data_IF_882808980886
#
_entry.id   IF_882808980886
#
_cell.length_a   1.000
_cell.length_b   1.000
_cell.length_c   1.000
_cell.angle_alpha   90.00
_cell.angle_beta   90.00
_cell.angle_gamma   90.00
#
_symmetry.space_group_name_H-M   'P 1'
#
loop_
_entity.id
_entity.type
_entity.pdbx_description
1 polymer ?
#
# COMPACT_ATOMS: atom_id res chain seq x y z
N UNK A 1 12.76 -5.74 9.97
CA UNK A 1 13.89 -6.85 9.54
C UNK A 1 14.76 -6.42 10.25
N UNK A 2 15.54 -7.28 11.70
CA UNK A 2 17.07 -7.92 11.99
C UNK A 2 16.90 -9.10 11.69
N UNK A 3 16.81 -9.26 9.85
CA UNK A 3 17.64 -10.50 9.15
C UNK A 3 18.88 -9.93 8.63
N UNK A 4 19.51 -8.71 9.01
CA UNK A 4 20.77 -8.82 8.02
C UNK A 4 21.79 -7.74 10.13
N UNK A 5 21.37 -9.04 10.73
CA UNK A 5 22.00 -9.12 11.24
C UNK A 5 22.94 -10.59 11.02
N UNK A 6 22.45 -10.97 10.20
CA UNK A 6 22.45 -12.42 9.58
C UNK A 6 24.33 -12.45 8.69
N UNK A 7 24.90 -11.51 8.93
CA UNK A 7 26.52 -12.24 9.16
C UNK A 7 26.84 -12.53 10.36
N UNK A 8 26.28 -12.43 11.53
CA UNK A 8 26.31 -12.57 12.76
C UNK A 8 25.03 -14.05 12.88
N UNK A 9 24.96 -14.98 12.87
CA UNK A 9 23.31 -16.09 13.32
C UNK A 9 22.36 -15.42 12.76
N UNK A 10 21.07 -16.18 12.79
CA UNK A 10 19.68 -15.70 12.48
C UNK A 10 18.72 -14.62 13.46
N UNK A 11 19.69 -13.72 14.17
CA UNK A 11 18.62 -12.92 15.08
C UNK A 11 18.02 -13.98 16.13
N UNK A 12 17.08 -13.23 16.73
CA UNK A 12 16.21 -13.93 17.69
C UNK A 12 15.54 -15.11 17.41
N UNK A 13 15.68 -15.26 16.03
CA UNK A 13 15.24 -16.68 15.49
C UNK A 13 15.42 -17.99 16.04
N UNK A 14 17.16 -17.78 15.65
CA UNK A 14 17.92 -19.08 15.96
C UNK A 14 17.84 -19.39 17.47
N UNK A 15 17.37 -18.97 18.70
CA UNK A 15 16.70 -18.72 19.80
C UNK A 15 16.17 -19.55 20.47
N UNK A 16 14.79 -19.69 19.70
CA UNK A 16 13.62 -20.44 19.76
C UNK A 16 13.52 -21.34 18.66
N UNK A 17 13.49 -22.62 19.34
CA UNK A 17 13.47 -24.01 18.79
C UNK A 17 11.74 -24.38 19.15
N UNK A 18 11.35 -25.49 18.17
CA UNK A 18 10.00 -26.38 18.25
C UNK A 18 8.49 -26.01 18.81
N UNK A 19 8.18 -25.50 19.28
CA UNK A 19 7.01 -24.79 19.96
C UNK A 19 6.80 -23.40 19.94
N UNK A 20 7.86 -22.87 20.37
CA UNK A 20 7.94 -21.78 20.39
C UNK A 20 8.58 -21.00 19.53
N UNK A 21 9.07 -21.47 18.77
CA UNK A 21 9.73 -20.80 17.23
C UNK A 21 8.42 -20.96 16.59
N UNK A 22 7.30 -22.12 16.74
CA UNK A 22 5.85 -21.97 15.98
C UNK A 22 5.03 -20.95 16.50
N UNK A 23 4.94 -20.56 17.27
CA UNK A 23 4.27 -19.49 18.25
C UNK A 23 4.53 -17.87 17.84
N UNK A 24 5.78 -17.96 17.97
CA UNK A 24 6.19 -16.76 16.85
C UNK A 24 6.23 -16.77 15.61
N UNK A 25 6.24 -17.23 15.00
CA UNK A 25 5.76 -17.58 13.53
C UNK A 25 4.29 -17.12 13.66
N UNK A 26 3.08 -17.49 14.38
CA UNK A 26 1.98 -17.64 14.11
C UNK A 26 1.50 -16.18 14.45
N UNK A 27 2.21 -15.30 15.53
CA UNK A 27 2.18 -14.10 16.03
C UNK A 27 2.65 -12.90 14.64
N UNK A 28 3.54 -13.26 14.32
CA UNK A 28 3.97 -12.70 13.16
C UNK A 28 3.04 -12.37 11.73
N UNK A 29 2.04 -13.77 11.66
CA UNK A 29 1.52 -13.73 10.69
C UNK A 29 -0.07 -13.09 11.09
N UNK A 30 0.02 -13.44 12.23
CA UNK A 30 -1.65 -12.91 12.87
C UNK A 30 -1.62 -11.18 12.98
N UNK A 31 -0.48 -10.71 13.29
CA UNK A 31 -0.10 -9.29 13.28
C UNK A 31 0.11 -8.95 11.75
N UNK A 32 0.24 -9.29 10.97
CA UNK A 32 0.25 -9.08 9.57
C UNK A 32 -1.22 -8.96 8.89
N UNK A 33 -1.52 -10.38 9.16
CA UNK A 33 -2.95 -10.45 8.83
C UNK A 33 -4.24 -9.17 9.63
N UNK A 34 -3.49 -8.98 10.70
CA UNK A 34 -4.72 -7.83 11.51
C UNK A 34 -4.48 -6.36 10.44
N UNK A 35 -3.10 -6.40 10.03
CA UNK A 35 -2.63 -5.40 9.35
C UNK A 35 -3.54 -4.98 8.25
N UNK A 36 -3.70 -6.17 7.41
CA UNK A 36 -4.97 -6.21 6.20
C UNK A 36 -6.02 -6.03 6.39
N UNK A 37 -6.38 -6.60 7.45
CA UNK A 37 -8.06 -6.38 8.20
C UNK A 37 -8.05 -5.26 8.25
N UNK A 38 -7.51 -3.91 8.79
CA UNK A 38 -7.57 -2.63 9.02
C UNK A 38 -7.71 -2.04 7.85
N UNK A 39 -6.54 -2.60 6.82
CA UNK A 39 -6.22 -1.81 5.64
C UNK A 39 -7.96 -1.31 4.75
N UNK A 40 -8.14 -2.83 4.83
CA UNK A 40 -9.71 -3.32 4.09
C UNK A 40 -10.51 -2.87 4.66
N UNK A 41 -10.55 -2.38 6.22
CA UNK A 41 -11.89 -1.65 6.83
C UNK A 41 -11.70 -0.42 6.24
N UNK A 42 -10.94 0.51 6.07
CA UNK A 42 -10.44 1.81 6.41
C UNK A 42 -10.46 2.23 4.54
N UNK A 43 -9.78 1.48 4.13
CA UNK A 43 -10.22 1.52 2.67
C UNK A 43 -10.90 1.15 1.69
N UNK A 44 -11.27 -0.13 1.81
CA UNK A 44 -12.02 -1.09 1.07
C UNK A 44 -13.68 -1.06 1.24
N UNK A 45 -13.73 -0.44 2.24
CA UNK A 45 -15.42 0.05 2.55
C UNK A 45 -16.07 -1.33 3.30
N UNK A 46 -15.00 -1.98 3.98
CA UNK A 46 -15.18 -3.26 4.96
C UNK A 46 -16.90 -4.02 4.85
N UNK A 47 -17.44 -4.17 5.20
CA UNK A 47 -18.39 -4.54 5.39
C UNK A 47 -19.38 -4.55 3.65
N UNK A 48 -19.09 -3.36 3.04
CA UNK A 48 -20.01 -2.68 2.28
C UNK A 48 -19.61 -3.61 0.98
N UNK A 49 -20.48 -4.41 -0.20
CA UNK A 49 -19.90 -5.03 -1.31
C UNK A 49 -19.25 -3.43 -2.34
N UNK A 50 -18.44 -3.71 -3.35
CA UNK A 50 -18.04 -2.60 -4.44
C UNK A 50 -19.59 -2.46 -4.90
N UNK A 51 -19.72 -1.30 -5.23
CA UNK A 51 -21.20 -1.12 -5.90
C UNK A 51 -22.46 -1.03 -5.54
N UNK A 52 -22.56 -1.47 -4.10
CA UNK A 52 -23.77 -1.80 -3.39
C UNK A 52 -24.93 -1.02 -4.18
N UNK A 53 -25.01 0.46 -4.07
CA UNK A 53 -25.79 0.99 -4.78
C UNK A 53 -26.53 0.90 -6.27
N UNK A 54 -25.67 0.44 -7.21
CA UNK A 54 -25.80 -0.05 -8.77
C UNK A 54 -25.99 -1.23 -8.80
N UNK A 55 -25.33 -2.50 -7.78
CA UNK A 55 -25.94 -3.20 -7.53
C UNK A 55 -27.46 -3.90 -7.34
N UNK A 56 -27.88 -3.12 -6.60
CA UNK A 56 -29.27 -2.78 -5.76
C UNK A 56 -30.01 -2.77 -6.65
N UNK A 57 -29.93 -2.42 -7.94
CA UNK A 57 -31.11 -1.82 -9.03
C UNK A 57 -30.93 -2.93 -10.01
N UNK A 58 -29.73 -4.00 -9.93
CA UNK A 58 -30.02 -5.57 -10.98
C UNK A 58 -30.78 -6.35 -10.32
N UNK A 59 -32.23 -6.83 -11.36
CA UNK A 59 -33.25 -7.61 -10.54
C UNK A 59 -32.68 -9.35 -9.93
N UNK A 60 -31.67 -9.32 -10.68
CA UNK A 60 -31.30 -10.87 -10.10
C UNK A 60 -30.08 -10.59 -9.08
N UNK A 61 -29.07 -9.76 -9.12
CA UNK A 61 -28.24 -10.01 -8.01
C UNK A 61 -28.54 -8.96 -6.25
N UNK A 62 -29.98 -9.08 -6.55
CA UNK A 62 -31.00 -7.87 -5.60
C UNK A 62 -30.90 -9.12 -4.29
N UNK A 63 -32.00 -9.82 -4.65
CA UNK A 63 -32.22 -10.58 -3.40
C UNK A 63 -30.82 -11.42 -2.92
N UNK A 64 -29.82 -11.76 -3.54
CA UNK A 64 -28.82 -12.67 -3.32
C UNK A 64 -27.77 -11.45 -1.99
N UNK A 65 -27.69 -10.25 -2.53
CA UNK A 65 -26.58 -9.35 -1.60
C UNK A 65 -26.94 -9.73 -0.28
N UNK A 66 -28.49 -9.97 -0.19
CA UNK A 66 -28.68 -9.54 1.43
C UNK A 66 -28.19 -11.09 2.09
N UNK A 67 -28.45 -12.12 1.57
CA UNK A 67 -27.95 -13.28 1.87
C UNK A 67 -26.31 -13.64 2.04
N UNK A 68 -25.75 -12.64 1.77
CA UNK A 68 -24.02 -12.88 1.96
C UNK A 68 -23.75 -12.07 3.49
N UNK A 69 -23.56 -12.53 4.36
CA UNK A 69 -23.19 -12.02 5.47
C UNK A 69 -22.23 -11.31 5.57
N UNK A 70 -22.03 -9.37 5.71
CA UNK A 70 -21.01 -8.76 4.97
C UNK A 70 -19.56 -9.22 6.15
N UNK A 71 -19.90 -10.25 7.06
CA UNK A 71 -18.26 -10.59 7.64
C UNK A 71 -17.99 -11.41 7.00
N UNK A 72 -18.28 -12.12 6.22
CA UNK A 72 -17.80 -13.70 4.76
C UNK A 72 -16.74 -11.88 3.50
N UNK A 73 -17.46 -11.10 3.48
CA UNK A 73 -17.12 -10.15 2.49
C UNK A 73 -16.08 -9.42 2.89
N UNK A 74 -15.85 -9.06 3.93
CA UNK A 74 -14.80 -8.55 4.58
C UNK A 74 -13.36 -9.44 5.13
N UNK A 75 -13.70 -10.74 5.43
CA UNK A 75 -12.99 -11.74 5.30
C UNK A 75 -12.03 -12.17 4.22
N UNK A 76 -12.60 -12.46 3.06
CA UNK A 76 -13.01 -12.43 1.94
C UNK A 76 -11.68 -11.19 0.98
N UNK A 77 -12.32 -10.24 0.73
CA UNK A 77 -11.63 -9.09 0.62
C UNK A 77 -10.01 -8.68 1.66
N UNK A 78 -9.88 -9.32 2.61
CA UNK A 78 -8.57 -9.45 3.78
C UNK A 78 -7.86 -10.35 3.13
N UNK A 79 -8.27 -11.65 2.92
CA UNK A 79 -7.96 -12.51 2.46
C UNK A 79 -6.98 -12.10 1.03
N UNK A 80 -7.88 -11.09 -0.14
CA UNK A 80 -6.95 -10.97 -0.97
C UNK A 80 -6.04 -9.95 -0.92
N UNK A 81 -6.06 -8.81 -0.18
CA UNK A 81 -5.08 -7.88 0.28
C UNK A 81 -4.00 -8.73 0.85
N UNK A 82 -3.78 -9.66 1.52
CA UNK A 82 -3.04 -10.41 2.22
C UNK A 82 -2.13 -11.21 1.14
N UNK A 83 -3.03 -11.68 0.17
CA UNK A 83 -2.45 -12.45 -1.28
C UNK A 83 -1.63 -11.49 -1.68
N UNK A 84 -2.36 -10.52 -2.17
CA UNK A 84 -1.83 -9.36 -2.92
C UNK A 84 -0.79 -8.35 -2.50
N UNK A 85 -0.82 -8.40 -1.35
CA UNK A 85 0.68 -7.61 -0.71
C UNK A 85 1.36 -8.22 -0.08
N UNK A 86 0.93 -9.43 0.96
CA UNK A 86 2.44 -9.92 1.45
C UNK A 86 2.96 -11.03 0.66
N UNK A 87 1.63 -11.98 0.00
CA UNK A 87 2.35 -13.16 -1.05
C UNK A 87 2.92 -12.35 -2.48
N UNK A 88 2.55 -11.50 -3.22
CA UNK A 88 2.70 -11.02 -4.70
C UNK A 88 4.08 -9.78 -4.04
N UNK A 89 3.76 -9.12 -3.56
CA UNK A 89 4.90 -8.39 -3.17
C UNK A 89 6.10 -8.83 -2.72
N UNK A 90 6.24 -10.05 -1.33
CA UNK A 90 7.51 -10.81 -1.44
C UNK A 90 7.95 -11.33 -2.68
N UNK A 91 7.58 -11.72 -3.67
CA UNK A 91 8.02 -12.53 -4.88
C UNK A 91 8.21 -11.28 -5.72
N UNK A 92 7.88 -10.50 -5.65
CA UNK A 92 7.69 -9.33 -6.86
C UNK A 92 9.40 -8.04 -6.23
N UNK A 93 9.39 -8.13 -5.34
CA UNK A 93 10.14 -7.34 -4.65
C UNK A 93 12.01 -7.57 -4.54
N UNK A 94 12.57 -7.31 -5.19
CA UNK A 94 14.16 -7.24 -4.82
C UNK A 94 14.09 -6.72 -3.14
N UNK A 95 15.46 -7.55 -2.84
CA UNK A 95 15.44 -7.51 -0.94
C UNK A 95 16.36 -6.14 -0.19
N UNK A 96 15.48 -5.10 -0.04
CA UNK A 96 15.94 -3.50 -0.07
C UNK A 96 17.11 -3.58 1.69
N UNK A 97 17.90 -3.07 1.30
CA UNK A 97 18.41 -2.35 2.95
C UNK A 97 18.19 -1.93 3.68
N UNK A 98 18.14 -1.99 5.04
CA UNK A 98 17.23 -1.50 5.93
C UNK A 98 16.99 -0.09 6.47
N UNK A 99 18.64 0.94 5.77
CA UNK A 99 18.83 1.69 5.71
C UNK A 99 17.91 2.75 4.91
N UNK A 100 17.55 2.36 3.24
CA UNK A 100 17.15 2.28 1.92
C UNK A 100 15.30 2.59 2.99
N UNK A 101 14.91 1.52 3.53
CA UNK A 101 13.62 1.68 4.07
C UNK A 101 13.75 2.70 5.19
N UNK A 102 14.19 2.95 6.23
CA UNK A 102 14.09 4.06 6.98
C UNK A 102 14.12 5.38 6.30
N UNK A 103 15.47 5.81 5.28
CA UNK A 103 15.40 6.94 4.60
C UNK A 103 13.94 7.15 3.76
N UNK A 104 13.54 5.99 3.18
CA UNK A 104 12.23 6.26 2.74
C UNK A 104 10.59 6.71 3.37
N UNK A 105 11.01 6.00 4.43
CA UNK A 105 10.10 5.79 5.40
C UNK A 105 9.94 7.41 5.83
N UNK A 106 11.36 8.12 6.33
CA UNK A 106 11.69 9.44 6.69
C UNK A 106 11.23 10.90 6.11
N UNK A 107 12.06 10.65 4.78
CA UNK A 107 12.38 11.51 3.71
C UNK A 107 10.58 11.79 2.89
N UNK A 108 10.20 10.46 2.46
CA UNK A 108 9.02 10.45 1.59
C UNK A 108 7.87 10.07 1.86
N UNK A 109 7.34 9.63 2.77
CA UNK A 109 6.00 8.88 3.36
C UNK A 109 5.18 9.75 4.31
N UNK A 110 6.63 10.55 5.60
CA UNK A 110 6.24 10.94 6.39
C UNK A 110 5.75 12.61 5.82
N UNK A 111 6.30 12.89 5.49
CA UNK A 111 5.69 14.71 4.55
C UNK A 111 4.57 14.26 3.94
N UNK A 112 4.44 13.18 2.66
CA UNK A 112 3.33 12.99 2.31
C UNK A 112 1.87 12.43 2.99
N UNK A 113 2.01 11.65 4.13
CA UNK A 113 1.13 11.54 5.11
C UNK A 113 0.68 13.14 5.47
N UNK A 114 1.52 13.83 5.97
CA UNK A 114 0.99 14.85 6.50
C UNK A 114 -0.16 15.93 5.00
N UNK A 115 0.88 16.28 3.95
CA UNK A 115 0.16 16.87 3.22
C UNK A 115 -1.60 15.89 2.75
N UNK A 116 -1.56 14.48 2.87
CA UNK A 116 -2.52 13.97 2.67
C UNK A 116 -3.95 14.18 3.23
N UNK A 117 -3.29 14.41 4.82
CA UNK A 117 -4.48 14.93 5.84
C UNK A 117 -4.90 16.21 5.69
N UNK A 118 -3.97 17.26 5.46
CA UNK A 118 -4.18 18.61 5.33
C UNK A 118 -4.97 18.22 3.91
N UNK A 119 -5.02 17.58 2.52
CA UNK A 119 -6.25 17.81 1.67
C UNK A 119 -7.24 16.83 1.51
N UNK A 120 -7.26 16.03 2.77
CA UNK A 120 -8.65 15.51 3.04
C UNK A 120 -9.34 16.60 3.91
N UNK A 121 -8.79 17.54 4.58
CA UNK A 121 -9.35 18.45 5.54
C UNK A 121 -10.04 19.06 4.55
N UNK A 122 -9.53 20.06 3.55
CA UNK A 122 -10.01 20.77 2.91
C UNK A 122 -10.74 20.37 1.73
N UNK A 123 -10.94 19.15 1.07
CA UNK A 123 -12.12 18.39 0.68
C UNK A 123 -13.01 18.92 0.80
N UNK A 124 -13.45 17.93 2.48
CA UNK A 124 -14.09 18.34 3.31
C UNK A 124 -15.02 19.54 4.03
N UNK A 125 -13.94 20.62 3.77
CA UNK A 125 -15.00 21.82 3.79
C UNK A 125 -15.28 22.47 2.71
N UNK A 126 -14.39 22.80 1.46
CA UNK A 126 -14.75 22.94 0.42
C UNK A 126 -15.44 22.17 -0.67
N UNK A 127 -16.04 20.66 -0.33
CA UNK A 127 -16.50 20.31 -2.12
C UNK A 127 -17.24 19.13 -1.19
N UNK A 128 -17.33 18.46 -0.07
CA UNK A 128 -18.25 17.93 0.41
C UNK A 128 -19.77 18.94 0.92
N UNK A 129 -20.67 18.02 0.04
CA UNK A 129 -22.05 18.53 0.46
C UNK A 129 -22.86 17.58 1.10
N UNK A 130 -23.19 17.70 2.37
CA UNK A 130 -23.62 16.87 3.45
C UNK A 130 -25.49 16.43 2.95
N UNK A 131 -25.79 17.79 2.54
CA UNK A 131 -27.33 17.45 1.36
C UNK A 131 -27.40 16.60 1.46
N UNK A 132 -26.57 15.55 0.02
CA UNK A 132 -26.64 14.45 -0.63
C UNK A 132 -26.69 13.51 -0.01
N UNK A 133 -26.33 13.18 1.40
CA UNK A 133 -26.13 12.21 2.27
C UNK A 133 -27.32 11.42 2.40
N UNK A 134 -28.44 11.25 1.69
CA UNK A 134 -29.15 10.41 1.98
C UNK A 134 -29.01 8.79 2.01
N UNK A 135 -29.72 8.33 3.33
CA UNK A 135 -29.64 6.84 3.58
C UNK A 135 -30.31 5.66 3.08
N UNK A 136 -30.86 6.12 2.17
CA UNK A 136 -31.55 5.39 1.49
C UNK A 136 -30.95 4.88 0.06
N UNK A 137 -31.87 3.87 -0.45
CA UNK A 137 -30.90 2.88 -1.44
C UNK A 137 -29.88 3.30 -2.11
N UNK A 138 -30.41 4.53 -2.14
CA UNK A 138 -28.73 5.15 -3.11
C UNK A 138 -28.10 5.66 -3.07
N UNK A 139 -26.58 4.85 -3.17
CA UNK A 139 -25.62 5.03 -2.07
C UNK A 139 -25.32 7.12 -2.46
N UNK A 140 -25.64 7.88 -1.86
CA UNK A 140 -25.60 9.27 -1.41
C UNK A 140 -24.34 9.79 -2.57
N UNK A 141 -24.30 10.08 -3.25
CA UNK A 141 -23.55 11.60 -3.96
C UNK A 141 -22.71 12.58 -3.43
N UNK A 142 -22.32 12.33 -2.42
CA UNK A 142 -22.20 13.23 -1.48
C UNK A 142 -20.38 13.77 -2.25
N UNK A 143 -20.06 13.74 -3.22
CA UNK A 143 -18.75 13.70 -3.89
C UNK A 143 -18.69 14.10 -4.95
N UNK A 144 -20.28 14.54 -5.58
CA UNK A 144 -20.59 15.02 -6.69
C UNK A 144 -20.09 16.64 -7.13
N UNK A 145 -18.86 16.82 -8.00
CA UNK A 145 -18.31 18.24 -8.36
C UNK A 145 -18.75 17.93 -10.33
N UNK A 146 -19.39 19.32 -10.49
CA UNK A 146 -19.88 19.54 -12.32
C UNK A 146 -20.57 18.48 -12.47
N UNK A 147 -21.69 17.87 -11.95
CA UNK A 147 -22.70 16.92 -12.19
C UNK A 147 -22.61 15.88 -12.87
N UNK A 148 -21.01 15.38 -12.16
CA UNK A 148 -20.69 13.96 -12.43
C UNK A 148 -20.14 13.38 -11.41
N UNK A 149 -21.11 12.10 -10.67
CA UNK A 149 -20.67 11.37 -9.56
C UNK A 149 -19.53 10.60 -9.36
N UNK A 150 -18.68 10.49 -7.97
CA UNK A 150 -17.25 10.64 -7.69
C UNK A 150 -16.09 11.35 -8.28
N UNK A 151 -16.90 12.17 -8.97
CA UNK A 151 -15.50 12.90 -9.76
C UNK A 151 -14.45 13.32 -8.47
N UNK A 152 -14.82 14.21 -7.88
CA UNK A 152 -13.82 14.36 -6.47
C UNK A 152 -12.84 13.46 -6.27
N UNK A 153 -13.37 12.16 -5.88
CA UNK A 153 -12.62 11.22 -5.75
C UNK A 153 -11.29 10.61 -6.45
N UNK A 154 -12.46 10.36 -7.58
CA UNK A 154 -11.37 10.34 -9.29
C UNK A 154 -10.50 10.71 -9.38
N UNK A 155 -10.54 12.31 -9.40
CA UNK A 155 -9.60 13.20 -9.74
C UNK A 155 -8.42 12.90 -8.56
N UNK A 156 -8.57 13.30 -7.23
CA UNK A 156 -7.67 12.62 -6.45
C UNK A 156 -6.79 11.47 -6.63
N UNK A 157 -7.70 10.57 -6.93
CA UNK A 157 -7.03 8.90 -6.94
C UNK A 157 -5.85 9.01 -8.36
N UNK A 158 -6.14 9.85 -9.54
CA UNK A 158 -5.57 9.91 -10.74
C UNK A 158 -4.60 11.19 -10.30
N UNK A 159 -4.68 12.10 -9.57
CA UNK A 159 -3.39 12.85 -9.41
C UNK A 159 -2.34 12.32 -8.49
N UNK A 160 -2.93 11.64 -7.61
CA UNK A 160 -1.90 10.56 -6.77
C UNK A 160 -1.42 9.89 -7.36
N UNK A 161 -1.53 8.63 -8.19
CA UNK A 161 -1.06 7.99 -9.41
C UNK A 161 -0.24 8.63 -9.97
N UNK A 162 -0.75 10.01 -10.29
CA UNK A 162 0.45 10.94 -11.56
C UNK A 162 1.49 11.27 -10.74
N UNK A 163 1.49 12.17 -9.14
CA UNK A 163 2.46 12.01 -8.40
C UNK A 163 3.13 10.70 -8.22
N UNK A 164 2.55 9.71 -7.56
CA UNK A 164 3.58 8.41 -7.87
C UNK A 164 4.43 7.78 -9.34
N UNK A 165 3.56 8.22 -10.38
CA UNK A 165 4.02 7.77 -11.68
C UNK A 165 5.41 8.45 -11.73
N UNK A 166 5.38 9.99 -11.37
CA UNK A 166 6.52 10.98 -11.73
C UNK A 166 7.35 10.66 -10.44
N UNK A 167 7.12 9.88 -9.25
CA UNK A 167 8.16 9.72 -8.30
C UNK A 167 8.88 8.44 -8.61
N UNK A 168 7.97 7.48 -9.69
CA UNK A 168 8.39 5.88 -10.17
C UNK A 168 9.71 6.42 -10.90
N UNK A 169 8.97 7.32 -12.17
CA UNK A 169 10.36 7.52 -13.05
C UNK A 169 10.97 8.53 -12.95
N UNK A 170 11.87 8.23 -12.35
CA UNK A 170 13.26 8.79 -11.49
C UNK A 170 13.74 9.85 -12.29
N UNK A 171 14.02 11.32 -12.50
CA UNK A 171 14.26 12.38 -13.48
C UNK A 171 15.65 12.22 -13.91
N UNK A 172 16.64 11.04 -13.53
CA UNK A 172 17.85 11.14 -13.73
C UNK A 172 18.22 9.54 -13.83
N UNK A 173 18.23 8.81 -15.72
CA UNK A 173 19.03 7.94 -16.11
C UNK A 173 20.17 8.02 -16.10
N UNK A 174 20.34 9.32 -15.94
CA UNK A 174 22.09 9.38 -16.82
C UNK A 174 22.93 10.50 -15.58
N UNK A 175 22.33 11.02 -14.46
CA UNK A 175 23.25 11.51 -13.53
C UNK A 175 24.12 10.78 -12.54
N UNK A 176 25.34 11.17 -12.99
CA UNK A 176 26.42 10.81 -12.15
C UNK A 176 26.70 9.89 -11.29
N UNK A 177 28.24 9.28 -11.19
CA UNK A 177 28.62 8.60 -9.97
C UNK A 177 28.80 8.64 -8.60
N UNK A 178 28.32 9.32 -8.26
CA UNK A 178 28.17 9.95 -6.74
C UNK A 178 26.95 9.10 -5.96
N UNK A 179 26.69 8.29 -6.29
CA UNK A 179 26.03 7.26 -5.09
C UNK A 179 26.87 6.48 -4.52
N UNK A 180 26.63 6.72 -3.23
CA UNK A 180 27.39 5.47 -1.79
C UNK A 180 26.89 4.18 -2.41
N UNK A 181 26.29 3.78 -3.06
CA UNK A 181 26.34 2.18 -3.29
C UNK A 181 26.04 2.32 -4.91
N UNK A 182 26.85 1.40 -5.48
CA UNK A 182 26.96 1.13 -7.25
C UNK A 182 27.10 -0.44 -7.02
N UNK A 183 26.54 -0.99 -7.73
CA UNK A 183 26.95 -2.41 -8.13
C UNK A 183 27.22 -2.89 -9.30
N UNK A 184 27.50 -1.93 -10.13
CA UNK A 184 27.80 -1.71 -11.67
C UNK A 184 29.17 -0.58 -11.33
N UNK A 185 30.44 -1.42 -11.88
CA UNK A 185 31.32 -0.35 -12.49
C UNK A 185 31.24 -0.28 -13.83
N UNK A 186 31.28 1.10 -13.82
CA UNK A 186 31.03 1.96 -15.28
C UNK A 186 32.48 1.73 -16.39
N UNK A 187 33.64 1.63 -15.13
CA UNK A 187 34.60 1.45 -15.83
C UNK A 187 35.37 0.01 -15.94
N UNK A 188 35.60 -0.66 -16.83
CA UNK A 188 36.47 -1.95 -16.78
C UNK A 188 37.45 -1.60 -16.01
N UNK A 189 38.18 -2.63 -15.33
CA UNK A 189 39.29 -2.83 -13.85
C UNK A 189 40.35 -2.43 -15.12
N UNK A 190 41.03 -1.24 -15.09
CA UNK A 190 42.52 -0.66 -16.01
C UNK A 190 43.42 -2.18 -15.43
N UNK A 191 43.75 -2.89 -16.42
CA UNK A 191 45.25 -3.31 -16.16
C UNK A 191 45.78 -2.79 -15.69
N UNK A 192 46.27 -3.03 -14.28
CA UNK A 192 47.78 -2.49 -13.31
C UNK A 192 48.57 -3.19 -14.16
N UNK A 193 49.57 -2.61 -14.99
CA UNK A 193 50.89 -2.99 -15.26
C UNK A 193 52.40 -2.66 -14.41
N UNK A 194 52.86 -2.91 -13.93
CA UNK A 194 53.66 -3.17 -13.04
C UNK A 194 54.53 -2.07 -13.40
N UNK A 195 54.92 -0.99 -13.03
CA UNK A 195 56.46 -0.12 -13.35
C UNK A 195 55.52 1.45 -14.32
N UNK A 196 54.77 1.91 -14.04
CA UNK A 196 54.33 3.01 -14.82
C UNK A 196 53.51 3.60 -13.69
N UNK A 197 53.74 4.90 -13.44
CA UNK A 197 52.75 5.49 -12.12
C UNK A 197 51.44 6.14 -12.60
#
# INVERSE_FOLDING_TARGET
>A
MPEAEAELVEGWWTEYGGMRFGMLFMAEYIRTYAACFLFTHFFLGGWHLPFQGTISQIPVLGDAYVLIPGAIVVLLKTWLVFLVVFVWARFSLARIRTDQILEFGWRMLLPLSVVQVVLSAIYRLYFFKPENLNYADEGGNAWDAFGIPMLIPIVTTLFWVGVFYVLLNDEDKDAAPDRMYHVYTLQPAGTHTPGKD
#
